data_IF_310796450074
#
_entry.id   IF_310796450074
#
_cell.length_a   1.000
_cell.length_b   1.000
_cell.length_c   1.000
_cell.angle_alpha   90.00
_cell.angle_beta   90.00
_cell.angle_gamma   90.00
#
_symmetry.space_group_name_H-M   'P 1'
#
loop_
_entity.id
_entity.type
_entity.pdbx_description
1 polymer ?
#
# COMPACT_ATOMS: atom_id res chain seq x y z
N UNK A 1 -16.08 -7.41 -15.15
CA UNK A 1 -15.98 -5.63 -14.69
C UNK A 1 -16.42 -5.12 -13.63
N UNK A 2 -15.30 -4.79 -12.64
CA UNK A 2 -15.54 -4.39 -11.09
C UNK A 2 -16.44 -2.32 -11.54
N UNK A 3 -17.68 -2.94 -11.12
CA UNK A 3 -18.10 -2.00 -10.37
C UNK A 3 -17.61 -1.52 -9.10
N UNK A 4 -17.07 -1.95 -8.46
CA UNK A 4 -16.34 -0.91 -7.63
C UNK A 4 -15.13 0.11 -7.22
N UNK A 5 -14.75 0.88 -6.33
CA UNK A 5 -13.36 1.30 -6.44
C UNK A 5 -12.24 0.51 -6.27
N UNK A 6 -11.27 0.67 -5.85
CA UNK A 6 -10.38 -0.25 -5.17
C UNK A 6 -9.45 0.92 -4.57
N UNK A 7 -8.19 -0.32 -4.00
CA UNK A 7 -7.51 0.65 -2.60
C UNK A 7 -6.59 0.91 -3.09
N UNK A 8 -5.47 1.92 -2.37
CA UNK A 8 -4.30 2.46 -3.08
C UNK A 8 -3.29 2.30 -2.04
N UNK A 9 -2.63 1.35 -2.08
CA UNK A 9 -1.69 1.95 -0.88
C UNK A 9 -0.39 3.11 -0.69
N UNK A 10 -0.41 3.94 -0.10
CA UNK A 10 0.54 4.95 -0.19
C UNK A 10 2.09 4.59 0.04
N UNK A 11 2.31 3.05 0.04
CA UNK A 11 3.95 3.20 0.04
C UNK A 11 4.55 3.95 -0.29
N UNK A 12 4.36 3.98 -1.84
CA UNK A 12 5.88 5.30 -2.62
C UNK A 12 6.00 6.28 -1.50
N UNK A 13 4.43 7.04 -1.36
CA UNK A 13 4.65 8.34 -0.86
C UNK A 13 4.61 8.64 0.21
N UNK A 14 5.08 7.43 1.28
CA UNK A 14 5.43 7.59 2.50
C UNK A 14 6.47 7.10 2.73
N UNK A 15 7.38 6.45 2.13
CA UNK A 15 8.71 6.09 1.85
C UNK A 15 9.33 7.14 0.65
N UNK A 16 8.68 7.88 0.51
CA UNK A 16 9.21 9.06 -0.32
C UNK A 16 9.57 10.43 0.35
N UNK A 17 8.16 10.52 1.28
CA UNK A 17 8.20 11.24 2.55
C UNK A 17 9.02 11.19 3.64
N UNK A 18 9.42 10.19 4.50
CA UNK A 18 10.30 9.35 4.73
C UNK A 18 11.90 9.30 4.72
N UNK A 19 11.96 9.26 3.57
CA UNK A 19 13.14 9.31 3.07
C UNK A 19 13.85 7.49 3.09
N UNK A 20 13.19 6.75 2.54
CA UNK A 20 13.06 5.24 3.32
C UNK A 20 13.30 4.65 1.87
N UNK A 21 13.91 3.83 1.40
CA UNK A 21 14.45 2.83 0.19
C UNK A 21 13.75 1.87 0.21
N UNK A 22 13.25 1.66 -0.73
CA UNK A 22 12.61 0.29 -0.80
C UNK A 22 13.04 -0.89 -0.45
N UNK A 23 15.02 -1.22 -0.93
CA UNK A 23 15.32 -2.06 0.02
C UNK A 23 15.28 -2.25 0.78
N UNK A 24 15.90 -0.98 2.09
CA UNK A 24 15.86 -1.06 2.98
C UNK A 24 14.35 -1.78 4.11
N UNK A 25 13.60 -1.04 3.51
CA UNK A 25 12.54 -1.57 4.58
C UNK A 25 11.94 -3.05 4.27
N UNK A 26 12.13 -3.74 3.01
CA UNK A 26 12.14 -5.13 2.39
C UNK A 26 13.34 -5.70 3.41
N UNK A 27 14.34 -5.27 3.83
CA UNK A 27 15.01 -5.87 4.02
C UNK A 27 15.19 -6.10 6.29
N UNK A 28 15.03 -4.74 6.42
CA UNK A 28 14.23 -4.76 7.75
C UNK A 28 13.18 -5.15 8.22
N UNK A 29 11.81 -5.76 7.10
CA UNK A 29 10.68 -6.16 7.52
C UNK A 29 10.68 -7.28 6.59
N UNK A 30 11.93 -8.63 6.69
CA UNK A 30 12.01 -9.45 5.74
C UNK A 30 11.17 -9.72 4.88
N UNK A 31 10.94 -8.71 4.14
CA UNK A 31 10.18 -8.71 2.85
C UNK A 31 10.39 -9.33 1.49
N UNK A 32 9.75 -9.81 0.86
CA UNK A 32 10.58 -10.66 -0.65
C UNK A 32 10.46 -9.20 -1.74
N UNK A 33 11.19 -8.70 -1.72
CA UNK A 33 11.03 -7.31 -3.19
C UNK A 33 9.85 -7.66 -4.12
N UNK A 34 10.02 -8.50 -5.10
CA UNK A 34 8.31 -8.99 -5.43
C UNK A 34 7.10 -8.94 -5.03
N UNK A 35 7.11 -9.73 -3.68
CA UNK A 35 5.66 -9.34 -3.29
C UNK A 35 5.81 -7.56 -2.52
N UNK A 36 6.85 -7.18 -1.96
CA UNK A 36 6.49 -5.60 -1.70
C UNK A 36 5.90 -4.84 -3.00
N UNK A 37 6.58 -5.24 -4.30
CA UNK A 37 6.55 -4.13 -5.04
C UNK A 37 4.87 -4.14 -5.87
N UNK A 38 4.08 -5.85 -5.62
CA UNK A 38 3.34 -5.87 -6.34
C UNK A 38 2.23 -4.80 -5.41
N UNK A 39 2.64 -4.98 -3.80
CA UNK A 39 1.52 -4.16 -3.13
C UNK A 39 2.17 -2.61 -3.46
N UNK A 40 3.02 -2.18 -3.62
CA UNK A 40 3.54 -0.91 -4.30
C UNK A 40 2.23 -0.07 -5.84
N UNK A 41 2.45 -1.28 -6.31
CA UNK A 41 2.06 -1.00 -7.53
C UNK A 41 0.73 -1.28 -7.62
N UNK A 42 -0.43 -1.95 -6.00
CA UNK A 42 -1.57 -1.93 -6.22
C UNK A 42 -1.68 -3.17 -6.94
N UNK A 43 -0.91 -4.19 -7.17
CA UNK A 43 -1.50 -5.56 -7.85
C UNK A 43 -1.79 -6.71 -6.83
N UNK A 44 -2.61 -6.15 -5.92
CA UNK A 44 -3.15 -7.10 -5.41
C UNK A 44 -4.35 -7.22 -4.76
N UNK A 45 -4.71 -8.85 -5.13
CA UNK A 45 -6.21 -9.16 -4.58
C UNK A 45 -6.77 -9.03 -3.38
N UNK A 46 -5.80 -9.62 -2.65
CA UNK A 46 -5.47 -9.74 -1.21
C UNK A 46 -4.54 -9.53 -0.71
N UNK A 47 -4.78 -9.04 0.79
CA UNK A 47 -3.82 -8.17 1.73
C UNK A 47 -3.34 -9.04 2.74
N UNK A 48 -2.36 -9.21 2.64
CA UNK A 48 -1.47 -9.97 3.99
C UNK A 48 -1.61 -9.21 5.55
N UNK A 49 -2.65 -9.28 6.17
CA UNK A 49 -2.92 -8.97 7.14
C UNK A 49 -1.39 -8.09 8.13
N UNK A 50 -0.60 -9.48 8.19
CA UNK A 50 1.00 -9.47 9.23
C UNK A 50 1.72 -8.63 8.30
N UNK A 51 1.73 -8.11 6.99
CA UNK A 51 2.29 -7.26 6.09
C UNK A 51 2.12 -5.71 6.19
N UNK A 52 0.35 -5.60 6.37
CA UNK A 52 0.20 -4.52 6.83
C UNK A 52 0.44 -4.18 8.12
N UNK A 53 0.06 -4.80 9.24
CA UNK A 53 0.86 -4.63 10.13
C UNK A 53 2.30 -4.25 10.17
N UNK A 54 2.98 -5.30 9.86
CA UNK A 54 4.68 -4.36 9.78
C UNK A 54 4.66 -2.95 8.61
N UNK A 55 3.78 -2.85 8.06
CA UNK A 55 4.48 -1.51 7.66
C UNK A 55 3.96 -0.44 8.48
N UNK A 56 2.81 -0.19 8.71
CA UNK A 56 2.22 0.52 9.47
C UNK A 56 3.12 0.57 11.09
N UNK A 57 3.47 -0.43 11.79
CA UNK A 57 4.22 -0.22 12.59
C UNK A 57 5.86 0.90 12.42
N UNK A 58 6.26 -0.09 11.13
CA UNK A 58 7.65 0.21 10.90
C UNK A 58 7.66 1.96 10.39
N UNK A 59 6.09 1.93 10.08
CA UNK A 59 6.78 3.76 9.24
C UNK A 59 5.86 4.53 10.50
N UNK A 60 5.69 4.03 10.93
CA UNK A 60 4.75 4.79 12.51
C UNK A 60 3.51 5.59 11.68
N UNK A 61 2.84 4.91 10.76
CA UNK A 61 1.06 5.54 10.67
C UNK A 61 0.04 4.79 10.79
N UNK A 62 -0.88 5.02 10.73
CA UNK A 62 -2.33 4.46 10.83
C UNK A 62 -2.53 4.20 9.56
N UNK A 63 -3.47 2.83 9.76
CA UNK A 63 -4.10 2.30 8.43
C UNK A 63 -5.16 2.92 7.80
N UNK A 64 -5.31 4.37 8.21
CA UNK A 64 -6.17 5.44 7.33
C UNK A 64 -5.34 6.27 6.66
N UNK A 65 -3.81 6.29 6.66
CA UNK A 65 -2.95 6.76 6.41
C UNK A 65 -1.76 5.72 4.86
N UNK A 66 -2.21 4.68 5.68
CA UNK A 66 -1.54 4.00 4.92
C UNK A 66 -2.85 3.32 3.29
N UNK A 67 -3.60 3.25 3.76
CA UNK A 67 -4.49 2.64 2.85
C UNK A 67 -5.69 3.73 2.24
N UNK A 68 -5.84 4.21 0.83
CA UNK A 68 -6.69 4.86 0.60
C UNK A 68 -7.59 4.50 -0.30
N UNK A 69 -9.13 4.57 -0.12
CA UNK A 69 -10.31 4.02 -0.83
C UNK A 69 -9.95 4.86 -2.13
N UNK A 70 -10.05 4.44 -3.27
CA UNK A 70 -10.11 5.10 -4.46
C UNK A 70 -11.88 4.90 -5.17
N UNK A 71 -12.39 5.65 -5.22
CA UNK A 71 -14.11 5.75 -5.98
C UNK A 71 -14.01 5.23 -7.62
N UNK A 72 -14.87 4.32 -7.56
CA UNK A 72 -14.55 3.95 -9.02
C UNK A 72 -14.88 5.36 -9.90
N UNK A 73 -14.52 5.50 -11.47
CA UNK A 73 -14.78 6.69 -12.14
C UNK A 73 -16.10 6.21 -12.97
N UNK A 74 -17.30 6.42 -12.03
CA UNK A 74 -18.28 6.59 -13.21
C UNK A 74 -19.08 7.55 -13.04
N UNK A 75 -18.52 8.58 -12.54
CA UNK A 75 -18.53 10.32 -12.25
C UNK A 75 -20.34 10.42 -12.90
N UNK A 76 -20.53 10.61 -13.33
CA UNK A 76 -21.49 10.88 -13.49
C UNK A 76 -22.65 10.68 -12.97
N UNK A 77 -22.13 10.34 -12.36
CA UNK A 77 -23.11 10.27 -11.44
C UNK A 77 -23.75 10.79 -11.16
N UNK A 78 -23.99 11.18 -10.95
CA UNK A 78 -24.71 11.31 -10.69
C UNK A 78 -25.13 11.59 -10.01
#
# INVERSE_FOLDING_TARGET
MCNYGSLHLRINEILAEKGISKIKICKDLDIPRSNFNRYCRDEFQRMDTNLICKLCDYLDVDISALIEYKKPDTSHHE
#
